data_IF_384995885578
#
_entry.id   IF_384995885578
#
_cell.length_a   1.000
_cell.length_b   1.000
_cell.length_c   1.000
_cell.angle_alpha   90.00
_cell.angle_beta   90.00
_cell.angle_gamma   90.00
#
_symmetry.space_group_name_H-M   'P 1'
#
loop_
_entity.id
_entity.type
_entity.pdbx_description
1 polymer ?
#
# COMPACT_ATOMS: atom_id res chain seq x y z
N UNK A 1 46.43 4.92 5.90
CA UNK A 1 45.28 5.78 6.50
C UNK A 1 43.85 6.34 5.58
N UNK A 2 43.43 5.05 4.56
CA UNK A 2 42.63 5.64 3.51
C UNK A 2 41.13 6.21 3.83
N UNK A 3 41.17 7.19 3.86
CA UNK A 3 40.17 8.28 3.95
C UNK A 3 38.69 7.60 3.88
N UNK A 4 37.85 7.41 4.37
CA UNK A 4 36.53 6.32 3.90
C UNK A 4 36.01 7.30 2.82
N UNK A 5 35.85 7.46 1.38
CA UNK A 5 35.26 7.30 0.45
C UNK A 5 34.02 6.50 0.50
N UNK A 6 32.99 7.51 0.27
CA UNK A 6 31.28 6.97 0.78
C UNK A 6 30.87 5.86 -0.73
N UNK A 7 30.82 4.67 -0.43
CA UNK A 7 30.66 4.07 -1.86
C UNK A 7 29.55 4.35 -2.35
N UNK A 8 29.11 4.83 -3.77
CA UNK A 8 27.78 6.03 -3.78
C UNK A 8 26.80 4.42 -4.88
N UNK A 9 25.53 4.63 -4.91
CA UNK A 9 24.25 4.07 -5.43
C UNK A 9 24.80 3.37 -6.76
N UNK A 10 25.69 4.32 -7.41
CA UNK A 10 25.92 3.51 -8.69
C UNK A 10 27.26 2.43 -8.66
N UNK A 11 28.32 2.69 -8.30
CA UNK A 11 28.95 1.68 -7.63
C UNK A 11 28.57 0.53 -7.28
N UNK A 12 27.24 0.81 -6.27
CA UNK A 12 27.11 -0.93 -5.67
C UNK A 12 25.91 -1.05 -7.20
N UNK A 13 25.47 -0.61 -7.59
CA UNK A 13 24.74 -1.18 -8.89
C UNK A 13 25.80 -2.02 -10.18
N UNK A 14 26.78 -1.37 -10.08
CA UNK A 14 27.52 -2.15 -10.75
C UNK A 14 28.16 -3.40 -10.56
N UNK A 15 28.73 -3.25 -8.89
CA UNK A 15 28.68 -4.31 -8.47
C UNK A 15 28.30 -5.48 -8.48
N UNK A 16 27.23 -5.03 -8.40
CA UNK A 16 25.83 -6.51 -8.49
C UNK A 16 25.70 -6.78 -9.61
N UNK A 17 25.81 -5.82 -10.97
CA UNK A 17 25.75 -6.56 -12.51
C UNK A 17 27.16 -7.48 -12.74
N UNK A 18 28.22 -7.60 -12.24
CA UNK A 18 29.22 -7.71 -12.13
C UNK A 18 28.48 -9.58 -11.09
N UNK A 19 28.04 -9.81 -10.05
CA UNK A 19 27.96 -10.90 -9.22
C UNK A 19 26.88 -11.39 -10.54
N UNK A 20 25.75 -10.84 -10.89
CA UNK A 20 24.48 -11.55 -11.70
C UNK A 20 25.46 -12.23 -13.02
N UNK A 21 26.44 -11.51 -13.27
CA UNK A 21 27.38 -12.21 -14.54
C UNK A 21 28.57 -13.04 -14.06
N UNK A 22 28.03 -14.07 -12.82
CA UNK A 22 28.93 -14.89 -12.19
C UNK A 22 29.94 -15.07 -11.48
N UNK A 23 30.53 -13.51 -11.05
CA UNK A 23 31.68 -12.73 -10.40
C UNK A 23 31.70 -13.64 -9.28
N UNK A 24 32.65 -14.17 -8.56
CA UNK A 24 32.19 -14.32 -7.24
C UNK A 24 32.60 -12.77 -6.75
N UNK A 25 32.45 -12.83 -5.22
CA UNK A 25 32.48 -11.03 -4.27
C UNK A 25 33.87 -11.12 -4.15
N UNK A 26 34.21 -11.47 -3.95
CA UNK A 26 35.91 -11.01 -4.76
C UNK A 26 36.38 -10.38 -5.74
N UNK A 27 36.05 -10.99 -6.75
CA UNK A 27 36.00 -10.83 -7.97
C UNK A 27 35.33 -9.72 -8.25
N UNK A 28 33.95 -9.54 -7.95
CA UNK A 28 33.66 -7.93 -8.27
C UNK A 28 33.93 -7.18 -7.42
N UNK A 29 34.23 -7.37 -5.94
CA UNK A 29 34.58 -6.30 -5.22
C UNK A 29 35.72 -5.43 -5.64
N UNK A 30 37.11 -6.11 -6.51
CA UNK A 30 38.03 -5.95 -6.58
C UNK A 30 38.18 -5.08 -7.88
N UNK A 31 37.36 -5.86 -9.04
CA UNK A 31 37.12 -4.86 -10.28
C UNK A 31 36.84 -3.86 -10.18
N UNK A 32 35.90 -3.01 -8.69
CA UNK A 32 35.20 -1.99 -9.01
C UNK A 32 35.88 -1.36 -7.86
N UNK A 33 36.85 -1.90 -7.16
CA UNK A 33 37.58 -1.15 -5.84
C UNK A 33 37.07 -1.00 -4.87
N UNK A 34 35.79 -1.67 -4.21
CA UNK A 34 35.77 -1.72 -3.01
C UNK A 34 36.04 -2.97 -2.38
N UNK A 35 36.34 -2.57 -0.73
CA UNK A 35 36.41 -3.63 0.14
C UNK A 35 35.33 -4.76 0.01
N UNK A 36 36.49 -6.19 0.52
CA UNK A 36 35.17 -7.10 0.25
C UNK A 36 34.30 -7.14 1.99
N UNK A 37 34.91 -6.63 2.81
CA UNK A 37 34.15 -6.45 3.95
C UNK A 37 32.74 -4.89 3.47
N UNK A 38 32.74 -4.65 2.75
CA UNK A 38 31.52 -3.65 2.01
C UNK A 38 30.98 -4.15 1.35
N UNK A 39 31.61 -5.31 0.17
CA UNK A 39 30.81 -6.20 0.13
C UNK A 39 29.83 -7.41 0.42
N UNK A 40 30.81 -7.80 1.20
CA UNK A 40 29.49 -8.56 2.39
C UNK A 40 29.17 -7.95 3.21
N UNK A 41 29.24 -6.54 3.94
CA UNK A 41 27.57 -6.25 4.17
C UNK A 41 26.78 -6.25 3.56
N UNK A 42 26.61 -5.47 1.83
CA UNK A 42 25.74 -5.18 1.08
C UNK A 42 25.29 -6.44 0.76
N UNK A 43 25.96 -7.10 0.60
CA UNK A 43 24.99 -8.72 0.01
C UNK A 43 23.81 -9.28 1.63
N UNK A 44 24.63 -8.99 2.62
CA UNK A 44 23.73 -9.31 3.91
C UNK A 44 22.49 -7.98 3.97
N UNK A 45 22.59 -7.14 3.14
CA UNK A 45 21.65 -5.85 3.33
C UNK A 45 21.90 -4.81 4.49
N UNK A 46 23.16 -4.90 5.30
CA UNK A 46 23.39 -4.30 6.32
C UNK A 46 24.95 -3.26 5.91
N UNK A 47 25.47 -2.57 6.45
CA UNK A 47 26.34 -1.13 6.21
C UNK A 47 25.86 0.23 6.01
N UNK A 48 26.58 0.53 5.32
CA UNK A 48 26.01 2.29 5.30
C UNK A 48 24.92 2.31 4.42
N UNK A 49 23.85 3.78 5.07
CA UNK A 49 23.05 3.94 4.84
C UNK A 49 22.58 3.61 2.62
N UNK A 50 23.34 4.27 2.79
CA UNK A 50 23.63 3.74 0.72
C UNK A 50 23.59 2.50 0.40
N UNK A 51 24.38 1.92 0.89
CA UNK A 51 24.69 0.62 0.44
C UNK A 51 23.31 -0.41 0.74
N UNK A 52 22.30 0.19 2.16
CA UNK A 52 21.34 -0.62 2.22
C UNK A 52 20.27 0.11 0.99
N UNK A 53 19.82 1.20 0.94
CA UNK A 53 19.09 1.76 -0.17
C UNK A 53 19.25 1.05 -1.06
N UNK A 54 21.16 0.86 -1.83
CA UNK A 54 21.11 0.46 -3.51
C UNK A 54 20.82 -1.11 -3.15
N UNK A 55 20.60 -1.90 -1.96
CA UNK A 55 20.50 -3.35 -2.13
C UNK A 55 19.20 -3.37 -2.17
N UNK A 56 18.25 -2.48 -1.15
CA UNK A 56 16.75 -2.43 -1.31
C UNK A 56 16.08 -2.04 -2.67
N UNK A 57 16.59 -1.42 -3.46
CA UNK A 57 16.42 -0.46 -4.68
C UNK A 57 16.76 -2.01 -6.01
N UNK A 58 17.75 -2.40 -5.69
CA UNK A 58 17.96 -3.69 -6.86
C UNK A 58 17.53 -4.81 -6.32
N UNK A 59 16.86 -5.52 -5.33
CA UNK A 59 16.30 -6.22 -4.94
C UNK A 59 14.70 -6.22 -5.52
N UNK A 60 14.39 -4.85 -5.34
CA UNK A 60 13.12 -4.61 -5.32
C UNK A 60 12.78 -4.91 -7.35
N UNK A 61 13.94 -3.84 -7.99
CA UNK A 61 13.75 -4.39 -9.23
C UNK A 61 14.21 -5.80 -9.78
N UNK A 62 14.50 -6.40 -9.53
CA UNK A 62 15.04 -8.34 -10.03
C UNK A 62 13.36 -8.84 -9.70
N UNK A 63 12.53 -8.36 -8.51
CA UNK A 63 11.36 -9.12 -8.69
C UNK A 63 10.52 -9.18 -9.63
N UNK A 64 10.04 -9.69 -10.02
CA UNK A 64 8.54 -9.34 -11.17
C UNK A 64 7.76 -8.28 -10.61
N UNK A 65 7.44 -7.31 -11.24
CA UNK A 65 6.05 -6.01 -11.62
C UNK A 65 4.60 -7.18 -10.78
N UNK A 66 4.47 -7.76 -12.10
CA UNK A 66 3.70 -8.79 -11.25
C UNK A 66 3.36 -10.07 -11.04
N UNK A 67 2.99 -10.90 -9.92
CA UNK A 67 3.41 -12.33 -9.94
C UNK A 67 1.49 -12.54 -10.85
N UNK A 68 1.69 -13.23 -12.23
CA UNK A 68 0.15 -13.81 -12.42
C UNK A 68 -0.50 -14.87 -10.88
N UNK A 69 -1.82 -14.51 -11.26
CA UNK A 69 -2.73 -15.20 -10.21
C UNK A 69 -2.27 -17.05 -10.37
N UNK A 70 -2.25 -17.50 -11.41
CA UNK A 70 -2.18 -18.86 -11.91
C UNK A 70 -0.33 -19.39 -11.53
N UNK A 71 0.32 -18.26 -10.95
CA UNK A 71 1.64 -18.47 -10.88
C UNK A 71 2.00 -18.69 -9.36
N UNK A 72 0.87 -17.74 -8.28
CA UNK A 72 0.78 -17.73 -6.78
C UNK A 72 1.36 -19.19 -6.08
N UNK A 73 1.72 -18.80 -4.87
CA UNK A 73 1.75 -20.39 -4.23
C UNK A 73 0.52 -20.55 -3.24
N UNK A 74 0.06 -21.97 -3.57
CA UNK A 74 -1.56 -22.18 -2.76
C UNK A 74 -1.85 -21.54 -1.20
N UNK A 75 -0.76 -20.97 -0.62
CA UNK A 75 -1.37 -19.85 0.30
C UNK A 75 -1.41 -18.71 -0.22
N UNK A 76 -0.92 -17.93 -1.09
CA UNK A 76 -1.26 -17.03 -1.78
C UNK A 76 -2.50 -16.51 -2.49
N UNK A 77 -3.05 -17.89 -3.12
CA UNK A 77 -3.66 -17.78 -3.57
C UNK A 77 -4.85 -17.74 -2.70
N UNK A 78 -4.83 -18.51 -1.75
CA UNK A 78 -5.97 -18.75 -0.30
C UNK A 78 -6.12 -16.73 -0.16
N UNK A 79 -4.61 -16.12 0.74
CA UNK A 79 -4.70 -15.11 0.71
C UNK A 79 -5.33 -13.90 0.18
N UNK A 80 -5.10 -14.28 -1.34
CA UNK A 80 -5.54 -13.22 -2.74
C UNK A 80 -7.39 -13.64 -2.36
N UNK A 81 -7.92 -14.61 -2.32
CA UNK A 81 -9.37 -14.63 -2.43
C UNK A 81 -9.74 -15.07 -0.61
N UNK A 82 -9.30 -14.69 0.36
CA UNK A 82 -10.06 -14.61 1.58
C UNK A 82 -8.48 -13.64 2.09
N UNK A 83 -9.40 -12.92 2.87
CA UNK A 83 -9.27 -11.12 3.42
C UNK A 83 -8.89 -11.67 4.85
N UNK A 84 -9.48 -12.37 5.53
CA UNK A 84 -8.79 -13.09 6.66
C UNK A 84 -7.74 -13.56 6.99
N UNK A 85 -7.11 -14.36 5.58
CA UNK A 85 -5.73 -15.15 5.59
C UNK A 85 -5.18 -14.08 5.22
N UNK A 86 -5.25 -12.67 4.64
CA UNK A 86 -4.46 -12.00 3.55
C UNK A 86 -4.27 -10.95 4.74
N UNK A 87 -5.16 -10.75 5.68
CA UNK A 87 -4.46 -10.03 7.23
C UNK A 87 -3.52 -10.64 8.26
N UNK A 88 -3.85 -12.00 8.58
CA UNK A 88 -2.83 -12.67 9.11
C UNK A 88 -1.89 -12.56 8.52
N UNK A 89 -2.04 -12.75 7.38
CA UNK A 89 -0.34 -13.69 6.14
C UNK A 89 0.76 -12.36 6.48
N UNK A 90 -0.08 -11.04 6.06
CA UNK A 90 0.81 -10.24 5.34
C UNK A 90 0.50 -8.93 6.41
N UNK A 91 -0.33 -8.89 7.65
CA UNK A 91 0.22 -7.87 8.61
C UNK A 91 -0.16 -8.39 10.00
N UNK A 92 -0.58 -9.92 10.23
CA UNK A 92 -0.17 -10.25 11.29
C UNK A 92 -1.67 -9.73 12.55
N UNK A 93 -2.77 -9.57 11.34
CA UNK A 93 -3.45 -9.35 12.25
C UNK A 93 -4.80 -9.79 12.11
N UNK A 94 -5.68 -10.41 13.17
CA UNK A 94 -6.51 -11.26 13.43
C UNK A 94 -7.93 -10.16 13.32
N UNK A 95 -8.71 -10.51 11.97
CA UNK A 95 -10.11 -9.50 11.93
C UNK A 95 -10.74 -10.02 12.90
N UNK A 96 -11.85 -9.32 13.15
CA UNK A 96 -13.03 -9.13 14.34
C UNK A 96 -13.98 -9.92 13.16
N UNK A 97 -14.98 -10.60 13.54
CA UNK A 97 -16.35 -11.16 12.91
C UNK A 97 -16.64 -10.20 11.77
N UNK A 98 -17.41 -8.62 12.44
CA UNK A 98 -17.80 -8.00 11.97
C UNK A 98 -16.76 -6.88 10.65
N UNK A 99 -15.71 -7.50 10.59
CA UNK A 99 -14.58 -6.81 9.69
C UNK A 99 -15.03 -7.92 8.16
N UNK A 100 -15.08 -9.14 8.41
CA UNK A 100 -15.01 -10.09 7.55
C UNK A 100 -16.93 -9.98 7.02
N UNK A 101 -17.24 -9.84 8.00
CA UNK A 101 -19.40 -9.41 7.78
C UNK A 101 -18.97 -8.65 6.49
N UNK A 102 -18.59 -7.07 6.92
CA UNK A 102 -18.62 -6.34 6.01
C UNK A 102 -17.38 -6.39 5.06
N UNK A 103 -16.52 -7.04 4.69
CA UNK A 103 -16.02 -7.74 3.80
C UNK A 103 -16.61 -8.10 2.59
N UNK A 104 -17.62 -9.50 3.47
CA UNK A 104 -18.34 -10.16 2.39
C UNK A 104 -19.04 -9.43 1.66
N UNK A 105 -19.77 -8.50 2.40
CA UNK A 105 -20.93 -7.53 1.73
C UNK A 105 -20.43 -6.46 0.66
N UNK A 106 -19.21 -6.23 1.44
CA UNK A 106 -18.26 -5.31 -0.10
C UNK A 106 -18.22 -5.92 -1.36
N UNK A 107 -17.82 -7.14 -1.58
CA UNK A 107 -17.90 -8.07 -2.39
C UNK A 107 -18.72 -8.79 -3.01
N UNK A 108 -20.12 -8.67 -2.58
CA UNK A 108 -21.55 -8.71 -3.09
C UNK A 108 -21.66 -8.02 -3.87
N UNK A 109 -21.59 -6.40 -3.58
CA UNK A 109 -21.78 -4.87 -3.57
C UNK A 109 -21.02 -4.91 -4.94
N UNK A 110 -19.97 -5.48 -4.88
CA UNK A 110 -18.77 -5.04 -5.80
C UNK A 110 -19.11 -5.42 -7.80
N UNK A 111 -20.04 -7.00 -6.96
CA UNK A 111 -20.22 -7.34 -7.92
C UNK A 111 -21.76 -6.85 -8.83
N UNK A 112 -22.33 -5.83 -8.27
CA UNK A 112 -23.56 -5.00 -9.05
C UNK A 112 -23.30 -4.28 -9.78
N UNK A 113 -23.44 -4.22 -11.32
CA UNK A 113 -23.62 -3.07 -11.94
C UNK A 113 -23.86 -1.63 -11.36
N UNK A 114 -24.43 -1.19 -10.53
CA UNK A 114 -24.76 -0.25 -9.97
C UNK A 114 -23.84 0.97 -9.25
N UNK A 115 -23.48 2.04 -9.03
CA UNK A 115 -23.04 2.60 -7.58
C UNK A 115 -23.51 2.19 -6.09
N UNK A 116 -22.89 1.71 -5.42
CA UNK A 116 -23.10 0.89 -4.04
C UNK A 116 -22.53 1.99 -2.87
N UNK A 117 -23.21 2.24 -2.20
CA UNK A 117 -23.07 2.63 -0.56
C UNK A 117 -23.21 1.82 0.24
N UNK A 118 -21.78 1.61 1.20
CA UNK A 118 -21.48 0.89 2.35
C UNK A 118 -21.11 1.95 3.80
N UNK A 119 -22.15 2.04 4.51
CA UNK A 119 -21.83 2.65 5.63
C UNK A 119 -21.87 2.07 6.85
N UNK A 120 -20.41 2.18 7.50
CA UNK A 120 -20.07 1.42 8.61
C UNK A 120 -20.04 2.22 10.10
N UNK A 121 -20.59 1.84 11.34
CA UNK A 121 -20.24 2.42 12.29
C UNK A 121 -20.07 1.68 12.96
N UNK A 122 -19.08 2.08 13.96
CA UNK A 122 -18.25 1.32 14.66
C UNK A 122 -17.48 2.19 16.08
N UNK A 123 -17.30 1.61 17.07
CA UNK A 123 -17.21 2.33 17.79
C UNK A 123 -15.49 2.41 17.78
N UNK A 124 -14.63 4.02 18.71
CA UNK A 124 -13.30 4.27 18.65
C UNK A 124 -12.56 2.62 19.05
N UNK A 125 -11.60 2.59 18.86
CA UNK A 125 -10.57 1.86 18.94
C UNK A 125 -10.92 -0.03 17.93
N UNK A 126 -11.96 -0.14 17.67
CA UNK A 126 -12.63 -1.32 16.97
C UNK A 126 -11.56 -1.65 15.66
N UNK A 127 -10.45 -1.08 15.88
CA UNK A 127 -9.46 -1.28 14.20
C UNK A 127 -10.46 -0.84 13.01
N UNK A 128 -11.38 -0.37 12.50
CA UNK A 128 -12.26 0.46 11.57
C UNK A 128 -11.43 1.01 10.70
N UNK A 129 -10.40 1.77 10.78
CA UNK A 129 -9.22 2.51 10.38
C UNK A 129 -8.13 2.04 9.45
N UNK A 130 -7.76 0.91 10.82
CA UNK A 130 -6.67 0.15 10.52
C UNK A 130 -6.89 -0.87 9.07
N UNK A 131 -8.70 -1.08 9.25
CA UNK A 131 -8.72 -2.26 8.35
C UNK A 131 -9.02 -1.79 6.87
N UNK A 132 -9.96 -0.32 7.51
CA UNK A 132 -10.58 0.18 5.70
C UNK A 132 -9.52 1.20 5.30
N UNK A 133 -8.56 1.49 5.78
CA UNK A 133 -7.89 2.38 5.35
C UNK A 133 -6.34 1.87 5.05
N UNK A 134 -5.86 0.57 5.31
CA UNK A 134 -4.89 -0.22 5.04
C UNK A 134 -4.93 -1.57 4.26
N UNK A 135 -5.48 -2.39 5.00
CA UNK A 135 -5.84 -3.57 4.93
C UNK A 135 -6.21 -4.23 3.42
N UNK A 136 -7.85 -3.39 3.67
CA UNK A 136 -8.64 -3.50 2.27
C UNK A 136 -8.51 -2.69 1.30
N UNK A 137 -7.79 -1.66 1.07
CA UNK A 137 -7.12 -1.05 -0.07
C UNK A 137 -5.74 -1.74 -0.61
N UNK A 138 -4.86 -2.79 0.51
CA UNK A 138 -3.80 -3.28 -0.16
C UNK A 138 -4.58 -4.87 -0.56
N UNK A 139 -5.53 -4.90 -0.18
CA UNK A 139 -5.99 -6.71 -0.93
C UNK A 139 -6.41 -6.19 -1.92
N UNK A 140 -7.57 -4.93 -2.28
CA UNK A 140 -8.23 -4.64 -3.32
C UNK A 140 -6.90 -4.16 -4.61
N UNK A 141 -5.78 -3.37 -3.98
CA UNK A 141 -4.76 -3.48 -4.74
C UNK A 141 -3.97 -4.73 -5.43
N UNK A 142 -3.70 -5.75 -4.37
CA UNK A 142 -3.09 -6.95 -4.82
C UNK A 142 -4.14 -7.57 -6.08
N UNK A 143 -5.42 -7.89 -5.96
CA UNK A 143 -6.46 -8.67 -6.60
C UNK A 143 -6.92 -7.55 -7.99
N UNK A 144 -6.67 -6.25 -7.84
CA UNK A 144 -6.73 -5.37 -8.83
C UNK A 144 -5.74 -4.37 -8.89
N UNK A 145 -4.22 -4.38 -9.77
CA UNK A 145 -3.44 -3.55 -10.19
C UNK A 145 -3.91 -2.09 -11.00
N UNK A 146 -5.20 -2.23 -11.24
CA UNK A 146 -5.36 -1.19 -12.39
C UNK A 146 -6.75 -0.40 -11.73
N UNK A 147 -6.87 -0.70 -10.08
CA UNK A 147 -7.77 0.17 -9.44
C UNK A 147 -7.79 1.42 -9.03
N UNK A 148 -8.34 2.46 -9.18
CA UNK A 148 -8.38 4.00 -8.91
C UNK A 148 -9.58 3.98 -7.94
N UNK A 149 -8.23 3.82 -6.92
CA UNK A 149 -8.81 4.02 -4.97
C UNK A 149 -8.67 5.72 -4.54
N UNK A 150 -9.68 5.90 -3.67
CA UNK A 150 -9.83 6.81 -3.24
C UNK A 150 -9.42 7.03 -1.14
N UNK A 151 -8.63 7.29 -0.93
CA UNK A 151 -8.47 7.62 0.47
C UNK A 151 -9.21 8.88 0.95
N UNK A 152 -10.48 9.41 1.59
CA UNK A 152 -10.28 10.44 2.11
C UNK A 152 -10.81 10.73 3.54
N UNK A 153 -10.81 11.95 4.21
CA UNK A 153 -10.58 11.77 5.67
C UNK A 153 -11.15 13.60 5.58
N UNK A 154 -11.55 14.19 6.72
CA UNK A 154 -12.04 16.07 7.24
C UNK A 154 -11.16 16.64 6.68
N UNK A 155 -9.22 16.14 6.78
CA UNK A 155 -8.60 16.85 6.78
C UNK A 155 -7.79 15.81 5.24
N UNK A 156 -6.96 16.98 4.37
CA UNK A 156 -6.26 16.02 3.68
C UNK A 156 -5.10 15.54 4.54
N UNK A 157 -4.22 16.26 5.39
CA UNK A 157 -3.00 15.48 5.94
C UNK A 157 -3.79 14.17 6.59
N UNK A 158 -4.45 14.23 7.14
CA UNK A 158 -5.13 12.65 7.96
C UNK A 158 -5.21 11.86 6.20
N UNK A 159 -5.82 11.96 5.29
CA UNK A 159 -5.84 11.40 4.33
C UNK A 159 -4.35 11.09 3.38
N UNK A 160 -3.43 11.90 3.23
CA UNK A 160 -2.18 11.68 3.13
C UNK A 160 -1.19 10.79 4.39
N UNK A 161 -1.76 10.49 5.53
CA UNK A 161 -1.16 9.81 5.99
C UNK A 161 -1.71 8.27 6.21
N UNK A 162 -3.01 8.04 5.46
CA UNK A 162 -3.56 6.67 5.39
C UNK A 162 -2.93 6.30 3.77
N UNK A 163 -3.15 6.78 2.82
CA UNK A 163 -2.22 6.94 1.68
C UNK A 163 -0.54 6.32 1.71
N UNK A 164 0.26 7.11 2.34
CA UNK A 164 1.28 7.19 2.86
C UNK A 164 1.69 5.48 3.43
N UNK A 165 0.79 5.11 4.34
CA UNK A 165 0.72 4.08 5.10
C UNK A 165 0.56 3.11 4.07
N UNK A 166 -0.63 3.10 3.49
CA UNK A 166 -0.83 1.93 2.34
C UNK A 166 0.44 1.55 1.74
N UNK A 167 1.08 2.64 1.10
CA UNK A 167 1.96 3.07 0.69
C UNK A 167 3.47 2.20 0.98
N UNK A 168 3.60 2.55 2.29
CA UNK A 168 4.67 1.63 2.98
C UNK A 168 4.55 0.18 3.47
N UNK A 169 3.19 -0.47 2.84
CA UNK A 169 2.81 -1.58 3.32
C UNK A 169 3.26 -2.31 1.53
N UNK A 170 2.96 -1.42 0.50
CA UNK A 170 3.08 -2.75 -0.58
C UNK A 170 4.81 -2.17 -0.72
N UNK A 171 5.62 -1.44 -0.17
CA UNK A 171 7.17 -0.92 -0.12
C UNK A 171 8.00 -1.84 1.06
N UNK A 172 7.54 -2.77 2.05
CA UNK A 172 6.97 -3.28 2.88
C UNK A 172 8.57 -4.73 2.31
N UNK A 173 9.53 -4.82 3.43
CA UNK A 173 10.73 -6.06 2.54
C UNK A 173 11.12 -6.51 3.57
N UNK A 174 10.06 -6.80 5.19
CA UNK A 174 10.58 -7.72 6.14
C UNK A 174 9.07 -7.72 6.70
N UNK A 175 8.53 -9.04 7.12
CA UNK A 175 7.30 -9.36 7.94
C UNK A 175 7.12 -8.52 9.11
N UNK A 176 5.88 -7.81 9.87
CA UNK A 176 5.47 -7.44 10.92
C UNK A 176 5.67 -8.36 12.29
N UNK A 177 6.43 -7.78 12.70
CA UNK A 177 6.34 -8.19 13.99
C UNK A 177 5.09 -8.12 15.36
N UNK A 178 4.38 -8.73 15.56
CA UNK A 178 3.51 -8.25 16.52
C UNK A 178 3.69 -7.50 17.63
N UNK A 179 2.84 -6.61 18.14
CA UNK A 179 3.57 -6.26 19.38
C UNK A 179 2.87 -7.38 20.79
N UNK A 180 3.90 -7.28 21.76
CA UNK A 180 3.25 -8.36 22.83
C UNK A 180 2.29 -7.96 23.69
N UNK A 181 1.61 -6.99 23.90
CA UNK A 181 0.25 -6.92 24.36
C UNK A 181 -0.95 -7.35 23.08
N UNK A 182 -0.48 -7.06 21.96
CA UNK A 182 -1.66 -7.50 21.04
C UNK A 182 -1.41 -9.48 20.77
N UNK A 183 -0.34 -10.08 20.73
CA UNK A 183 -0.29 -11.17 21.23
C UNK A 183 -0.81 -11.45 22.32
N UNK A 184 -1.07 -11.23 23.42
CA UNK A 184 -1.57 -11.59 24.65
C UNK A 184 -2.77 -11.68 24.72
N UNK A 185 -2.96 -10.54 23.76
CA UNK A 185 -5.02 -10.37 23.64
C UNK A 185 -5.22 -11.20 22.54
N UNK A 186 -4.66 -12.22 21.69
CA UNK A 186 -5.15 -12.70 20.80
C UNK A 186 -5.70 -12.24 19.49
N UNK A 187 -5.19 -10.46 19.49
CA UNK A 187 -5.41 -9.79 18.29
C UNK A 187 -4.13 -9.95 17.21
N UNK A 188 -3.43 -10.31 17.05
CA UNK A 188 -2.59 -9.97 16.05
C UNK A 188 -1.69 -11.60 16.47
N UNK A 189 -0.51 -11.52 15.38
CA UNK A 189 0.58 -12.88 15.79
C UNK A 189 1.48 -11.84 14.74
N UNK A 190 2.79 -12.79 14.57
CA UNK A 190 3.90 -12.24 13.75
C UNK A 190 3.17 -12.64 12.48
N UNK A 191 3.24 -11.60 11.14
CA UNK A 191 2.99 -11.97 9.78
C UNK A 191 4.09 -12.67 9.16
N UNK A 192 3.38 -13.86 8.65
CA UNK A 192 4.50 -14.44 7.68
C UNK A 192 5.35 -14.20 6.71
N UNK A 193 4.79 -13.23 5.92
CA UNK A 193 5.73 -12.54 4.49
C UNK A 193 5.28 -11.28 4.47
N UNK A 194 5.59 -10.61 3.16
CA UNK A 194 5.64 -9.26 3.12
C UNK A 194 4.43 -9.35 1.55
N UNK A 195 4.04 -8.29 1.31
CA UNK A 195 2.72 -8.71 -0.28
C UNK A 195 3.83 -8.58 -1.37
N UNK A 196 5.12 -7.81 -1.40
CA UNK A 196 6.26 -7.90 -2.76
C UNK A 196 6.56 -9.81 -2.62
N UNK A 197 6.58 -10.53 -2.03
CA UNK A 197 7.21 -11.97 -1.77
C UNK A 197 6.03 -12.49 -2.38
N UNK A 198 4.94 -12.90 -2.65
CA UNK A 198 3.74 -13.65 -3.24
C UNK A 198 3.47 -12.80 -4.71
N UNK A 199 2.96 -11.54 -4.42
CA UNK A 199 2.71 -10.49 -5.23
C UNK A 199 3.40 -9.90 -6.46
N UNK A 200 4.71 -9.93 -6.13
CA UNK A 200 5.58 -9.16 -6.88
C UNK A 200 5.58 -7.45 -6.41
N UNK A 201 6.70 -7.10 -6.91
CA UNK A 201 6.59 -5.17 -6.49
C UNK A 201 5.68 -4.80 -7.23
N UNK A 202 5.08 -3.40 -6.33
CA UNK A 202 4.04 -2.75 -6.64
C UNK A 202 4.83 -1.20 -7.03
N UNK A 203 6.32 -0.73 -6.61
CA UNK A 203 6.82 0.19 -7.06
C UNK A 203 7.02 0.50 -9.21
N UNK A 204 6.52 0.79 -9.46
CA UNK A 204 7.01 0.74 -11.06
C UNK A 204 8.44 1.26 -11.08
N UNK A 205 8.82 0.74 -12.69
CA UNK A 205 10.14 1.29 -13.03
C UNK A 205 10.12 2.42 -13.54
N UNK A 206 9.44 2.76 -14.38
CA UNK A 206 8.91 3.71 -14.92
C UNK A 206 8.68 5.44 -14.34
N UNK A 207 8.89 6.49 -14.70
CA UNK A 207 8.52 7.52 -13.84
C UNK A 207 7.16 7.76 -13.87
N UNK A 208 5.99 6.88 -12.93
CA UNK A 208 5.06 6.88 -12.62
C UNK A 208 4.88 8.02 -11.23
N UNK A 209 4.05 8.23 -11.15
CA UNK A 209 3.60 8.87 -9.68
C UNK A 209 3.38 7.99 -8.37
N UNK A 210 5.30 7.97 -7.23
CA UNK A 210 5.19 7.74 -6.30
C UNK A 210 5.04 8.63 -5.02
N UNK A 211 3.82 9.44 -4.32
CA UNK A 211 3.91 10.24 -3.58
C UNK A 211 3.31 9.80 -2.55
N UNK A 212 3.47 10.99 -1.47
CA UNK A 212 2.56 10.04 -0.05
C UNK A 212 1.00 10.36 -0.33
N UNK A 213 1.14 11.13 -0.74
CA UNK A 213 -0.81 11.67 -1.49
C UNK A 213 -1.73 11.14 -1.99
N UNK A 214 -0.36 10.51 -3.33
CA UNK A 214 -0.70 9.77 -4.39
C UNK A 214 0.08 8.94 -5.18
N UNK A 215 -0.16 8.25 -5.73
CA UNK A 215 0.69 6.57 -6.56
C UNK A 215 0.35 5.79 -7.00
N UNK A 216 0.78 5.57 -8.62
CA UNK A 216 0.38 4.69 -9.23
C UNK A 216 1.43 3.06 -9.11
N UNK A 217 0.64 2.17 -9.07
CA UNK A 217 1.48 0.32 -8.63
C UNK A 217 1.90 0.07 -9.99
N UNK A 218 3.16 -0.78 -10.34
CA UNK A 218 3.21 -1.86 -11.87
C UNK A 218 2.14 -2.27 -11.57
N UNK A 219 2.30 -2.42 -13.07
CA UNK A 219 1.27 -3.45 -13.45
C UNK A 219 1.57 -4.27 -14.80
N UNK A 220 0.69 -5.46 -14.78
CA UNK A 220 1.74 -6.66 -15.50
C UNK A 220 2.52 -5.87 -16.91
N UNK A 221 3.68 -6.17 -17.52
CA UNK A 221 4.31 -5.96 -18.34
C UNK A 221 5.36 -4.84 -18.38
N UNK A 222 5.08 -3.97 -17.12
CA UNK A 222 5.70 -2.63 -16.76
C UNK A 222 5.12 -2.05 -18.01
N UNK A 223 4.00 -2.03 -18.45
CA UNK A 223 3.48 -1.03 -19.40
C UNK A 223 3.00 0.24 -18.82
N UNK A 224 3.73 1.36 -19.15
CA UNK A 224 2.92 2.39 -18.93
C UNK A 224 1.37 2.75 -18.78
N UNK A 225 0.80 3.30 -17.29
CA UNK A 225 -0.56 2.83 -17.04
C UNK A 225 -1.19 4.54 -18.15
N UNK A 226 -1.48 3.86 -18.82
CA UNK A 226 -2.48 4.74 -19.67
C UNK A 226 -3.31 5.57 -19.13
N UNK A 227 -3.92 4.95 -17.65
CA UNK A 227 -5.02 5.82 -17.07
C UNK A 227 -4.81 6.99 -16.47
N UNK A 228 -5.93 7.98 -16.19
CA UNK A 228 -5.79 9.02 -16.07
C UNK A 228 -5.10 9.53 -14.68
N UNK A 229 -5.78 8.83 -13.93
CA UNK A 229 -6.36 8.70 -12.59
C UNK A 229 -5.28 7.76 -11.40
N UNK A 230 -4.12 8.22 -11.22
CA UNK A 230 -3.57 7.17 -10.27
C UNK A 230 -4.02 6.00 -9.14
N UNK A 231 -3.60 5.02 -9.22
CA UNK A 231 -3.76 3.74 -8.37
C UNK A 231 -4.50 4.11 -6.80
N UNK A 232 -4.38 4.86 -6.16
CA UNK A 232 -4.05 5.72 -5.12
C UNK A 232 -4.45 7.39 -5.44
N UNK A 233 -5.21 7.50 -4.41
CA UNK A 233 -5.24 9.25 -3.73
C UNK A 233 -5.76 9.36 -2.65
N UNK A 234 -5.47 10.53 -2.51
CA UNK A 234 -5.78 10.77 -0.66
C UNK A 234 -6.71 12.53 -1.36
N UNK A 235 -7.62 12.66 -0.65
CA UNK A 235 -8.53 14.05 -0.48
C UNK A 235 -8.67 14.10 0.73
N UNK A 236 -8.59 15.58 1.32
CA UNK A 236 -9.51 16.23 2.65
C UNK A 236 -10.80 17.16 2.49
N UNK A 237 -11.87 16.77 3.01
CA UNK A 237 -13.29 17.82 2.91
C UNK A 237 -12.64 19.05 2.75
N UNK A 238 -11.06 19.79 3.41
CA UNK A 238 -10.83 20.97 3.59
C UNK A 238 -9.67 21.36 2.44
N UNK A 239 -9.56 20.10 1.71
CA UNK A 239 -9.18 20.81 0.66
C UNK A 239 -9.47 20.69 -0.70
N UNK A 240 -9.99 21.48 -1.71
CA UNK A 240 -10.65 21.39 -2.98
C UNK A 240 -10.33 20.30 -3.76
N UNK A 241 -11.56 19.70 -4.11
CA UNK A 241 -11.52 18.47 -4.87
C UNK A 241 -11.87 18.66 -6.19
N UNK A 242 -10.39 18.95 -7.07
CA UNK A 242 -10.76 19.08 -8.53
C UNK A 242 -10.48 18.17 -9.35
N UNK A 243 -10.99 17.19 -9.37
CA UNK A 243 -11.25 16.11 -10.61
C UNK A 243 -10.48 14.30 -10.03
N UNK A 244 -10.89 13.56 -10.90
CA UNK A 244 -10.52 12.13 -11.04
C UNK A 244 -12.07 11.59 -11.25
N UNK A 245 -11.98 9.97 -11.11
CA UNK A 245 -13.21 8.99 -11.02
C UNK A 245 -12.18 8.01 -10.39
N UNK A 246 -13.35 6.90 -9.41
CA UNK A 246 -12.70 6.51 -8.78
C UNK A 246 -13.66 4.90 -8.66
N UNK A 247 -12.89 4.01 -8.83
CA UNK A 247 -13.96 3.00 -8.71
C UNK A 247 -14.06 2.22 -7.25
N UNK A 248 -13.21 2.77 -6.07
CA UNK A 248 -13.57 2.40 -4.97
C UNK A 248 -13.27 3.89 -4.25
N UNK A 249 -14.37 4.42 -3.44
CA UNK A 249 -13.67 5.28 -2.40
C UNK A 249 -14.02 5.40 -1.34
N UNK A 250 -13.55 5.27 -0.34
CA UNK A 250 -13.17 5.31 1.35
C UNK A 250 -13.10 6.51 1.90
N UNK A 251 -14.19 6.58 2.67
CA UNK A 251 -14.26 7.95 3.55
C UNK A 251 -14.00 7.62 5.21
N UNK A 252 -13.29 7.69 5.73
CA UNK A 252 -12.44 7.73 7.20
C UNK A 252 -12.93 8.88 7.87
N UNK A 253 -13.76 9.08 9.03
CA UNK A 253 -14.07 10.00 9.80
C UNK A 253 -13.97 11.35 8.79
N UNK A 254 -15.37 11.38 8.28
CA UNK A 254 -15.56 12.10 7.25
C UNK A 254 -15.66 13.81 8.02
N UNK A 255 -16.09 13.85 9.14
CA UNK A 255 -16.27 15.38 9.56
C UNK A 255 -15.50 15.35 11.22
N UNK A 256 -15.09 16.86 11.68
CA UNK A 256 -15.10 16.73 12.70
C UNK A 256 -16.15 17.28 13.60
N UNK A 257 -16.36 16.43 15.28
CA UNK A 257 -17.91 16.99 15.68
C UNK A 257 -17.79 18.05 16.00
N UNK A 258 -16.66 18.80 15.88
CA UNK A 258 -16.94 19.91 16.52
C UNK A 258 -16.91 20.93 15.74
N UNK A 259 -16.60 20.66 14.81
CA UNK A 259 -17.31 22.28 13.58
C UNK A 259 -18.80 21.94 13.15
N UNK A 260 -19.21 20.30 13.30
CA UNK A 260 -20.67 20.41 12.88
C UNK A 260 -21.54 20.89 13.88
N UNK A 261 -21.23 21.52 14.64
CA UNK A 261 -22.17 21.80 15.50
C UNK A 261 -23.55 22.77 15.16
N UNK A 262 -23.21 23.77 13.98
CA UNK A 262 -24.08 24.85 13.52
C UNK A 262 -24.82 24.02 12.45
N UNK A 263 -26.30 24.42 11.60
CA UNK A 263 -26.91 23.70 10.80
C UNK A 263 -26.38 24.18 9.17
N UNK A 264 -25.70 25.45 9.36
CA UNK A 264 -25.16 25.99 8.08
C UNK A 264 -24.14 24.95 8.00
N UNK A 265 -22.91 24.56 8.70
CA UNK A 265 -22.05 23.47 8.56
C UNK A 265 -22.32 22.45 8.09
N UNK A 266 -23.79 21.70 8.96
CA UNK A 266 -24.14 20.32 8.19
C UNK A 266 -24.32 20.38 6.80
N UNK A 267 -25.51 21.47 6.75
CA UNK A 267 -25.86 21.91 5.24
C UNK A 267 -24.90 22.07 4.46
N UNK A 268 -23.76 22.85 4.03
CA UNK A 268 -22.50 22.90 3.61
C UNK A 268 -21.87 21.41 3.16
N UNK A 269 -21.95 20.70 4.64
CA UNK A 269 -21.15 19.59 3.86
C UNK A 269 -21.85 18.64 3.31
N UNK A 270 -23.33 18.37 3.78
CA UNK A 270 -24.25 18.26 2.69
C UNK A 270 -23.95 18.34 1.38
N UNK A 271 -24.61 19.84 1.24
CA UNK A 271 -23.94 20.27 0.10
C UNK A 271 -22.73 19.82 -0.94
N UNK A 272 -21.54 20.26 -0.13
CA UNK A 272 -20.35 19.26 -0.24
C UNK A 272 -20.26 17.84 -1.05
N UNK A 273 -21.04 17.20 -0.18
CA UNK A 273 -21.26 15.46 -0.34
C UNK A 273 -22.19 15.74 -1.95
N UNK A 274 -23.48 15.94 -1.66
CA UNK A 274 -23.99 15.81 -3.08
C UNK A 274 -23.34 16.22 -4.50
N UNK A 275 -22.83 17.24 -4.23
CA UNK A 275 -22.00 17.99 -5.50
C UNK A 275 -20.42 17.11 -5.35
N UNK A 276 -20.07 17.00 -4.87
CA UNK A 276 -18.37 16.87 -5.06
C UNK A 276 -18.13 15.10 -4.64
N UNK A 277 -18.40 14.42 -3.37
CA UNK A 277 -17.94 13.36 -3.00
C UNK A 277 -18.46 12.31 -3.70
N UNK A 278 -19.89 12.25 -3.85
CA UNK A 278 -20.36 11.04 -4.55
C UNK A 278 -20.56 10.93 -6.22
N UNK A 279 -20.52 12.25 -6.93
CA UNK A 279 -20.34 12.69 -8.48
C UNK A 279 -18.82 12.29 -8.88
N UNK A 280 -17.63 11.50 -7.95
CA UNK A 280 -16.25 10.77 -8.32
C UNK A 280 -16.15 9.48 -8.45
N UNK A 281 -17.90 9.02 -7.66
CA UNK A 281 -17.93 7.49 -7.97
C UNK A 281 -17.77 7.48 -9.63
N UNK A 282 -17.25 6.07 -10.04
CA UNK A 282 -17.36 5.35 -11.33
C UNK A 282 -18.97 4.63 -11.51
N UNK A 283 -19.40 4.79 -12.51
CA UNK A 283 -20.38 3.30 -12.67
C UNK A 283 -19.75 2.39 -12.34
N UNK A 284 -20.81 1.24 -11.09
CA UNK A 284 -20.56 -0.37 -10.75
C UNK A 284 -19.25 0.16 -9.71
N UNK A 285 -18.87 1.42 -9.46
CA UNK A 285 -18.15 1.88 -8.05
C UNK A 285 -18.50 1.50 -6.80
N UNK A 286 -17.66 1.25 -5.44
CA UNK A 286 -18.32 1.05 -3.99
C UNK A 286 -17.72 2.23 -3.82
N UNK A 287 -18.61 2.99 -2.83
CA UNK A 287 -18.00 4.04 -1.77
C UNK A 287 -18.62 3.59 -0.39
N UNK A 288 -17.35 3.63 0.59
CA UNK A 288 -17.47 3.10 1.89
C UNK A 288 -17.06 4.39 2.41
N UNK A 289 -18.41 4.42 3.23
CA UNK A 289 -18.01 5.69 4.81
C UNK A 289 -17.94 4.79 6.16
N UNK A 290 -17.22 5.51 6.80
CA UNK A 290 -16.81 4.86 7.72
C UNK A 290 -16.82 5.76 9.04
N UNK A 291 -17.36 5.83 10.10
CA UNK A 291 -17.43 7.03 11.23
C UNK A 291 -17.67 6.56 12.46
N UNK A 292 -17.71 6.95 13.58
CA UNK A 292 -18.25 6.75 14.92
C UNK A 292 -19.52 6.77 15.20
#
# INVERSE_FOLDING_TARGET
MTSGRTIDEATWFKYQELRDGGLSMYGASKKIGISYRAASDFEKGIGSAVGKAAKKAFDQAKSPSVVPYDLLSDEAREAYNDIEVFAKRYFGLILMPWQIEATNRIMELQASPQEEYVVINAPPGSGKSTFFTRILPAWATVRDRTIRGMIGSHTHRLGEWYTRRLKGELERTSPVKAEAKDLKMGLAVDAETCLMDDFGRFKPDVKEVWRGDQFTVAQEGDIPVSEKEPTWTCFGVDSGFLGGRFDLIIWDDLYDPRKMRTSDARDDLKRWWDEVAETRLEPGGLLVLQGQ
#
